data_IF_176031972071
#
_entry.id   IF_176031972071
#
_cell.length_a   1.000
_cell.length_b   1.000
_cell.length_c   1.000
_cell.angle_alpha   90.00
_cell.angle_beta   90.00
_cell.angle_gamma   90.00
#
_symmetry.space_group_name_H-M   'P 1'
#
loop_
_entity.id
_entity.type
_entity.pdbx_description
1 polymer ?
#
# COMPACT_ATOMS: atom_id res chain seq x y z
N UNK A 1 -23.79 -7.21 13.60
CA UNK A 1 -23.34 -6.14 12.68
C UNK A 1 -21.97 -6.16 12.45
N UNK A 2 -21.78 -6.00 10.99
CA UNK A 2 -20.37 -5.96 10.32
C UNK A 2 -20.23 -4.56 10.87
N UNK A 3 -18.88 -4.36 11.38
CA UNK A 3 -18.71 -2.79 11.27
C UNK A 3 -17.56 -2.79 9.87
N UNK A 4 -18.67 -1.64 9.19
CA UNK A 4 -17.71 -1.18 7.98
C UNK A 4 -16.22 -0.43 8.63
N UNK A 5 -15.23 -1.07 7.60
CA UNK A 5 -13.99 -0.60 7.91
C UNK A 5 -13.66 0.76 8.14
N UNK A 6 -14.22 1.52 7.71
CA UNK A 6 -13.92 3.38 6.90
C UNK A 6 -12.56 3.39 6.50
N UNK A 7 -12.30 2.58 5.52
CA UNK A 7 -10.99 2.71 5.25
C UNK A 7 -10.62 4.55 4.89
N UNK A 8 -9.26 5.34 5.50
CA UNK A 8 -8.90 6.55 5.15
C UNK A 8 -7.73 6.31 4.77
N UNK A 9 -7.10 7.24 4.11
CA UNK A 9 -5.66 7.33 3.65
C UNK A 9 -5.13 8.25 4.48
N UNK A 10 -4.12 7.42 4.94
CA UNK A 10 -3.19 8.17 5.88
C UNK A 10 -2.07 9.01 5.39
N UNK A 11 -1.97 10.21 6.29
CA UNK A 11 -1.12 11.21 5.76
C UNK A 11 0.55 10.42 5.37
N UNK A 12 1.13 11.57 5.10
CA UNK A 12 2.49 11.25 4.70
C UNK A 12 3.38 10.91 5.69
N UNK A 13 3.98 10.30 6.10
CA UNK A 13 5.35 10.66 7.24
C UNK A 13 6.33 11.73 7.04
N UNK A 14 6.35 12.40 6.06
CA UNK A 14 7.20 13.72 5.24
C UNK A 14 6.63 14.22 4.60
N UNK A 15 7.08 15.53 4.57
CA UNK A 15 6.60 16.70 3.58
C UNK A 15 6.48 15.95 1.56
N UNK A 16 5.97 16.78 1.11
CA UNK A 16 5.59 16.60 -0.44
C UNK A 16 6.60 16.82 -1.13
N UNK A 17 7.58 17.16 -0.53
CA UNK A 17 9.07 17.07 -1.55
C UNK A 17 9.82 17.01 -0.96
N UNK A 18 10.19 16.40 0.16
CA UNK A 18 11.05 15.32 0.73
C UNK A 18 12.03 14.61 0.30
N UNK A 19 11.32 14.07 -0.77
CA UNK A 19 12.12 13.19 -1.07
C UNK A 19 13.00 13.45 -2.59
N UNK A 20 12.45 14.77 -2.99
CA UNK A 20 13.17 15.63 -4.21
C UNK A 20 14.96 15.44 -3.91
N UNK A 21 15.55 15.20 -5.16
CA UNK A 21 15.23 15.40 -6.51
C UNK A 21 14.69 14.20 -7.11
N UNK A 22 14.77 12.58 -6.14
CA UNK A 22 14.27 11.58 -6.63
C UNK A 22 12.89 11.28 -7.18
N UNK A 23 12.06 11.95 -6.24
CA UNK A 23 10.62 12.13 -6.22
C UNK A 23 10.11 13.25 -6.41
N UNK A 24 9.64 13.86 -7.66
CA UNK A 24 8.96 15.39 -6.85
C UNK A 24 7.75 15.22 -6.58
N UNK A 25 8.05 16.81 -5.93
CA UNK A 25 6.66 16.51 -4.74
C UNK A 25 5.23 16.65 -5.97
N UNK A 26 5.32 16.97 -6.87
CA UNK A 26 4.03 16.67 -8.11
C UNK A 26 3.75 15.18 -8.17
N UNK A 27 4.76 14.04 -8.32
CA UNK A 27 4.64 13.16 -8.80
C UNK A 27 3.87 12.24 -7.58
N UNK A 28 4.55 12.53 -6.45
CA UNK A 28 4.23 11.98 -4.57
C UNK A 28 3.17 12.89 -4.29
N UNK A 29 2.30 13.71 -5.05
CA UNK A 29 0.98 14.36 -4.49
C UNK A 29 0.07 13.74 -5.13
N UNK A 30 0.34 13.00 -7.12
CA UNK A 30 -0.26 12.42 -7.46
C UNK A 30 -0.23 10.93 -6.99
N UNK A 31 0.69 10.11 -7.01
CA UNK A 31 0.43 9.11 -6.17
C UNK A 31 -0.33 8.76 -4.80
N UNK A 32 -0.17 10.28 -3.89
CA UNK A 32 -0.83 9.86 -2.51
C UNK A 32 -2.14 10.44 -2.58
N UNK A 33 -2.75 11.56 -3.27
CA UNK A 33 -4.02 12.61 -3.17
C UNK A 33 -4.60 11.50 -4.37
N UNK A 34 -4.19 11.12 -5.11
CA UNK A 34 -4.79 10.91 -6.21
C UNK A 34 -4.88 9.08 -6.19
N UNK A 35 -3.66 8.22 -6.44
CA UNK A 35 -3.60 7.30 -6.87
C UNK A 35 -3.79 6.05 -5.35
N UNK A 36 -3.29 6.76 -4.13
CA UNK A 36 -3.91 5.57 -3.07
C UNK A 36 -5.40 6.09 -2.84
N UNK A 37 -5.74 7.47 -2.85
CA UNK A 37 -6.97 7.92 -2.33
C UNK A 37 -8.10 7.13 -3.02
N UNK A 38 -7.48 6.97 -4.49
CA UNK A 38 -8.52 5.70 -5.12
C UNK A 38 -8.97 4.38 -5.05
N UNK A 39 -7.78 3.89 -4.15
CA UNK A 39 -8.09 2.40 -3.45
C UNK A 39 -8.61 2.54 -2.06
N UNK A 40 -8.68 3.85 -1.18
CA UNK A 40 -9.46 3.98 -0.11
C UNK A 40 -11.05 3.85 -0.57
N UNK A 41 -11.29 4.80 -1.72
CA UNK A 41 -12.52 5.00 -2.32
C UNK A 41 -12.80 3.69 -2.92
N UNK A 42 -12.20 3.15 -3.58
CA UNK A 42 -12.73 1.83 -4.11
C UNK A 42 -13.19 0.55 -3.00
N UNK A 43 -12.12 0.68 -2.21
CA UNK A 43 -12.50 -0.23 -0.96
C UNK A 43 -14.24 -0.07 -0.13
N UNK A 44 -14.04 1.49 -0.01
CA UNK A 44 -15.17 1.71 0.44
C UNK A 44 -16.19 1.01 -0.04
N UNK A 45 -16.19 1.30 -1.34
CA UNK A 45 -17.50 1.20 -2.32
C UNK A 45 -17.45 0.36 -2.29
N UNK A 46 -16.86 -1.01 -2.38
CA UNK A 46 -16.69 -2.46 -2.44
C UNK A 46 -17.56 -3.03 -0.77
N UNK A 47 -16.89 -2.64 0.04
CA UNK A 47 -17.62 -3.22 1.25
C UNK A 47 -19.18 -2.13 1.24
N UNK A 48 -19.40 -1.60 0.48
CA UNK A 48 -20.79 -0.94 0.95
C UNK A 48 -21.74 -1.83 0.47
N UNK A 49 -21.44 -2.36 -1.10
CA UNK A 49 -21.41 -2.89 -1.91
C UNK A 49 -22.05 -4.71 -1.29
N UNK A 50 -20.81 -4.63 -0.45
CA UNK A 50 -21.52 -6.13 0.13
C UNK A 50 -22.48 -6.16 1.29
N UNK A 51 -22.21 -4.87 1.57
CA UNK A 51 -23.51 -4.64 3.21
C UNK A 51 -24.53 -4.42 2.30
N UNK A 52 -25.22 -3.84 0.96
CA UNK A 52 -26.22 -3.70 0.40
C UNK A 52 -27.19 -5.10 0.12
N UNK A 53 -25.78 -5.98 -0.46
CA UNK A 53 -26.26 -7.24 -0.90
C UNK A 53 -26.54 -7.88 0.62
N UNK A 54 -26.27 -7.88 1.78
CA UNK A 54 -26.59 -8.68 3.02
C UNK A 54 -28.12 -8.27 3.17
N UNK A 55 -28.58 -6.87 3.04
CA UNK A 55 -29.68 -6.41 4.03
C UNK A 55 -30.49 -6.58 2.15
N UNK A 56 -30.37 -6.70 1.09
CA UNK A 56 -31.59 -6.87 0.10
C UNK A 56 -31.67 -8.03 -0.46
N UNK A 57 -30.49 -9.28 0.42
CA UNK A 57 -30.29 -10.86 -0.09
C UNK A 57 -30.68 -11.07 -1.18
N UNK A 58 -29.66 -10.05 -2.19
CA UNK A 58 -29.58 -9.71 -3.43
C UNK A 58 -27.71 -9.54 -3.41
N UNK A 59 -27.68 -11.35 -3.86
CA UNK A 59 -25.84 -11.54 -4.00
C UNK A 59 -25.20 -11.49 -5.43
N UNK A 60 -26.29 -11.02 -6.47
CA UNK A 60 -25.81 -11.28 -7.91
C UNK A 60 -24.45 -10.60 -8.10
N UNK A 61 -23.78 -9.39 -6.81
CA UNK A 61 -22.75 -8.42 -7.22
C UNK A 61 -21.93 -9.07 -6.20
N UNK A 62 -21.70 -9.77 -5.93
CA UNK A 62 -21.19 -10.28 -4.34
C UNK A 62 -19.66 -10.65 -4.75
N UNK A 63 -19.39 -11.26 -5.73
CA UNK A 63 -18.21 -12.02 -6.62
C UNK A 63 -17.30 -10.81 -7.01
N UNK A 64 -17.82 -9.61 -8.18
CA UNK A 64 -17.00 -8.90 -8.02
C UNK A 64 -17.07 -8.19 -7.30
N UNK A 65 -17.80 -7.66 -6.36
CA UNK A 65 -17.53 -6.41 -4.58
C UNK A 65 -16.19 -7.43 -3.93
N UNK A 66 -16.45 -8.95 -3.61
CA UNK A 66 -15.17 -9.84 -3.20
C UNK A 66 -13.78 -9.33 -3.90
N UNK A 67 -13.38 -9.62 -5.13
CA UNK A 67 -12.58 -8.85 -6.39
C UNK A 67 -12.07 -7.51 -5.93
N UNK A 68 -13.00 -6.56 -5.63
CA UNK A 68 -12.99 -5.19 -5.87
C UNK A 68 -12.33 -4.51 -3.99
N UNK A 69 -12.84 -6.34 -3.28
CA UNK A 69 -12.23 -5.27 -1.65
C UNK A 69 -10.68 -6.04 -1.67
N UNK A 70 -10.18 -7.20 -2.79
CA UNK A 70 -9.44 -7.78 -2.74
C UNK A 70 -8.57 -6.81 -3.25
N UNK A 71 -8.68 -6.37 -4.49
CA UNK A 71 -7.76 -5.10 -5.63
C UNK A 71 -7.63 -3.95 -4.60
N UNK A 72 -8.58 -3.12 -3.71
CA UNK A 72 -8.37 -1.80 -3.22
C UNK A 72 -7.50 -2.10 -1.91
N UNK A 73 -8.28 -3.24 -1.39
CA UNK A 73 -7.82 -3.75 -0.02
C UNK A 73 -6.48 -3.67 -0.03
N UNK A 74 -5.73 -4.62 -0.80
CA UNK A 74 -4.43 -4.70 -1.43
C UNK A 74 -3.35 -3.34 -1.44
N UNK A 75 -4.02 -2.57 -2.31
CA UNK A 75 -3.77 -1.43 -2.96
C UNK A 75 -3.54 -0.35 -1.98
N UNK A 76 -4.41 -0.31 -1.03
CA UNK A 76 -5.00 0.60 -0.16
C UNK A 76 -3.12 -0.02 1.16
N UNK A 77 -3.20 -1.12 1.29
CA UNK A 77 -2.21 -1.37 2.29
C UNK A 77 -0.76 -1.54 2.11
N UNK A 78 -0.84 -1.43 1.14
CA UNK A 78 0.95 -2.19 0.32
C UNK A 78 1.15 -0.41 0.33
N UNK A 79 0.11 0.70 -0.10
CA UNK A 79 0.82 1.71 -0.29
C UNK A 79 0.64 2.70 1.00
N UNK A 80 -0.21 2.34 1.75
CA UNK A 80 0.50 2.83 3.46
C UNK A 80 1.69 1.83 3.91
N UNK A 81 2.44 1.05 3.35
CA UNK A 81 3.58 0.37 3.81
C UNK A 81 4.30 0.92 3.08
N UNK A 82 3.91 1.07 1.23
CA UNK A 82 5.25 2.07 0.74
C UNK A 82 5.52 3.23 1.10
N UNK A 83 5.02 4.52 1.63
CA UNK A 83 5.07 5.30 2.03
C UNK A 83 6.32 5.19 3.28
N UNK A 84 6.01 4.45 4.17
CA UNK A 84 7.35 4.32 5.21
C UNK A 84 8.18 3.58 4.81
N UNK A 85 8.43 2.98 4.04
CA UNK A 85 9.38 2.18 3.52
C UNK A 85 10.41 3.53 2.79
N UNK A 86 10.43 5.18 2.88
CA UNK A 86 10.73 5.91 1.79
C UNK A 86 11.65 6.50 2.85
N UNK A 87 12.40 7.26 2.83
CA UNK A 87 13.24 8.36 4.14
C UNK A 87 14.08 9.28 3.34
N UNK A 88 13.94 10.90 3.01
CA UNK A 88 14.79 11.82 2.90
C UNK A 88 16.04 11.40 3.27
N UNK A 89 16.22 10.80 4.27
CA UNK A 89 17.85 10.48 4.92
C UNK A 89 18.41 9.34 4.49
N UNK A 90 17.10 8.38 4.11
CA UNK A 90 17.45 6.80 4.11
C UNK A 90 18.63 6.51 2.50
N UNK A 91 18.85 4.85 2.72
CA UNK A 91 19.12 4.44 1.80
C UNK A 91 20.81 3.84 2.17
N UNK A 92 21.47 3.31 1.55
CA UNK A 92 22.67 2.41 1.46
C UNK A 92 22.33 1.17 2.02
N UNK A 93 23.16 0.35 2.83
CA UNK A 93 23.19 -0.76 2.90
C UNK A 93 22.54 -1.42 3.86
N UNK A 94 21.94 -2.58 4.05
CA UNK A 94 21.18 -3.21 5.38
C UNK A 94 22.15 -3.56 6.26
N UNK A 95 21.88 -3.21 7.79
CA UNK A 95 22.82 -3.29 8.70
C UNK A 95 22.18 -4.26 10.06
N UNK A 96 23.13 -4.63 10.83
CA UNK A 96 22.92 -5.50 11.65
C UNK A 96 21.95 -6.87 11.63
N UNK A 97 20.72 -7.00 12.57
CA UNK A 97 19.96 -8.21 12.37
C UNK A 97 19.50 -8.31 10.73
N UNK A 98 19.32 -7.43 9.96
CA UNK A 98 18.91 -7.91 8.93
C UNK A 98 19.15 -8.08 7.56
N UNK A 99 21.01 -7.57 7.51
CA UNK A 99 22.27 -8.03 6.77
C UNK A 99 22.73 -9.22 7.35
N UNK A 100 22.71 -10.07 8.39
CA UNK A 100 22.97 -11.00 9.03
C UNK A 100 22.05 -11.89 8.27
N UNK A 101 20.94 -11.61 8.14
CA UNK A 101 19.85 -13.09 7.55
C UNK A 101 19.47 -12.66 6.26
N UNK A 102 19.81 -11.71 5.68
CA UNK A 102 20.06 -11.64 4.33
C UNK A 102 21.62 -12.84 3.73
N UNK A 103 22.82 -12.12 4.33
CA UNK A 103 24.01 -13.17 4.01
C UNK A 103 23.63 -14.84 4.41
N UNK A 104 22.62 -15.09 5.29
CA UNK A 104 22.19 -16.03 6.04
C UNK A 104 21.15 -16.98 4.56
N UNK A 105 20.61 -16.27 4.04
CA UNK A 105 19.40 -16.46 3.35
C UNK A 105 20.13 -16.94 1.41
N UNK A 106 20.85 -15.69 1.14
CA UNK A 106 21.42 -15.05 -0.34
C UNK A 106 22.82 -15.41 -0.38
N UNK A 107 23.79 -15.61 1.38
CA UNK A 107 25.34 -15.53 0.74
C UNK A 107 25.85 -13.82 1.12
N UNK A 108 25.39 -13.36 0.47
CA UNK A 108 25.81 -11.75 0.65
C UNK A 108 25.04 -10.93 0.31
N UNK A 109 25.15 -9.47 0.67
CA UNK A 109 24.01 -8.46 0.51
C UNK A 109 24.06 -8.41 -1.37
N UNK A 110 25.34 -8.76 -1.99
CA UNK A 110 25.15 -8.70 -3.46
C UNK A 110 24.63 -9.45 -4.34
N UNK A 111 24.38 -10.96 -3.76
CA UNK A 111 23.63 -11.86 -4.16
C UNK A 111 21.93 -11.80 -3.58
N UNK A 112 22.01 -11.30 -2.91
CA UNK A 112 20.70 -10.68 -2.62
C UNK A 112 19.93 -9.81 -3.59
N UNK A 113 20.54 -8.60 -3.45
CA UNK A 113 20.62 -7.06 -4.41
C UNK A 113 20.40 -7.93 -6.27
N UNK A 114 21.49 -9.06 -6.30
CA UNK A 114 21.18 -9.23 -7.86
C UNK A 114 19.96 -10.10 -8.24
N UNK A 115 19.75 -11.12 -7.24
CA UNK A 115 18.35 -11.63 -7.54
C UNK A 115 16.86 -10.71 -7.23
N UNK A 116 17.37 -9.49 -6.96
CA UNK A 116 15.28 -8.61 -6.44
C UNK A 116 15.77 -7.88 -7.98
N UNK A 117 16.90 -7.31 -8.71
CA UNK A 117 16.83 -6.53 -9.39
C UNK A 117 16.61 -7.11 -11.12
#
# INVERSE_FOLDING_TARGET
>A
MSEQSNPELPPLPYDYDALEPHITEQVLTWHHDTHHQGYVNGLDSAEETLAENRESGDYGSTAGALGDVTHNGSGHYLHTLFWENMDPNGGGEPEGDLLDRIEEDFGSYEGWKGEFE
#
